data_IF_686060200118
#
_entry.id   IF_686060200118
#
_cell.length_a   1.000
_cell.length_b   1.000
_cell.length_c   1.000
_cell.angle_alpha   90.00
_cell.angle_beta   90.00
_cell.angle_gamma   90.00
#
_symmetry.space_group_name_H-M   'P 1'
#
loop_
_entity.id
_entity.type
_entity.pdbx_description
1 polymer ?
#
# COMPACT_ATOMS: atom_id res chain seq x y z
N UNK A 1 3.86 -17.09 7.75
CA UNK A 1 4.65 -17.08 6.37
C UNK A 1 3.39 -17.93 5.53
N UNK A 2 3.44 -17.49 4.28
CA UNK A 2 3.16 -18.31 3.07
C UNK A 2 3.80 -19.26 2.55
N UNK A 3 5.00 -19.64 3.03
CA UNK A 3 5.94 -20.00 2.74
C UNK A 3 6.64 -20.16 1.29
N UNK A 4 6.31 -18.54 0.46
CA UNK A 4 6.50 -18.54 -0.78
C UNK A 4 8.14 -17.94 -0.55
N UNK A 5 8.56 -19.10 -1.93
CA UNK A 5 10.02 -18.66 -1.97
C UNK A 5 10.22 -17.89 -3.52
N UNK A 6 11.08 -17.16 -3.68
CA UNK A 6 11.06 -16.80 -5.44
C UNK A 6 12.66 -16.62 -5.52
N UNK A 7 13.16 -17.42 -6.36
CA UNK A 7 14.66 -17.01 -7.01
C UNK A 7 14.22 -16.40 -8.59
N UNK A 8 14.93 -15.22 -9.00
CA UNK A 8 15.14 -15.15 -9.77
C UNK A 8 16.80 -15.13 -10.75
N UNK A 9 17.11 -15.89 -11.78
CA UNK A 9 17.73 -15.58 -12.98
C UNK A 9 18.31 -14.43 -14.10
N UNK A 10 19.17 -13.92 -14.13
CA UNK A 10 19.16 -13.13 -15.17
C UNK A 10 20.33 -13.04 -15.90
N UNK A 11 20.22 -12.81 -17.33
CA UNK A 11 21.23 -13.13 -18.05
C UNK A 11 21.29 -12.18 -18.54
N UNK A 12 22.72 -11.24 -18.30
CA UNK A 12 22.58 -10.02 -19.13
C UNK A 12 24.01 -10.13 -19.78
N UNK A 13 23.70 -9.22 -20.78
CA UNK A 13 25.45 -9.39 -21.74
C UNK A 13 26.03 -7.91 -21.80
N UNK A 14 26.70 -7.97 -22.43
CA UNK A 14 28.27 -6.66 -22.31
C UNK A 14 27.83 -5.23 -22.12
N UNK A 15 26.50 -4.85 -23.06
CA UNK A 15 26.01 -3.47 -23.36
C UNK A 15 25.06 -3.98 -21.76
N UNK A 16 24.62 -4.47 -21.05
CA UNK A 16 24.00 -4.49 -19.64
C UNK A 16 22.49 -4.85 -20.21
N UNK A 17 22.08 -5.16 -20.71
CA UNK A 17 20.59 -5.92 -21.52
C UNK A 17 20.44 -7.20 -21.41
N UNK A 18 19.32 -7.28 -20.36
CA UNK A 18 18.98 -8.69 -19.96
C UNK A 18 18.57 -9.30 -21.14
N UNK A 19 19.05 -10.05 -21.48
CA UNK A 19 18.85 -11.44 -22.54
C UNK A 19 17.92 -12.32 -22.24
N UNK A 20 17.89 -12.86 -21.27
CA UNK A 20 17.30 -13.99 -21.13
C UNK A 20 16.61 -13.57 -19.18
N UNK A 21 16.16 -14.09 -18.88
CA UNK A 21 15.21 -13.80 -17.41
C UNK A 21 14.19 -15.34 -17.47
N UNK A 22 14.91 -16.05 -15.81
CA UNK A 22 14.51 -17.38 -15.48
C UNK A 22 14.20 -17.53 -13.78
N UNK A 23 12.67 -18.15 -13.40
CA UNK A 23 12.48 -18.00 -12.12
C UNK A 23 12.25 -18.90 -11.51
N UNK A 24 12.51 -20.00 -10.20
CA UNK A 24 11.89 -20.71 -9.78
C UNK A 24 10.99 -20.73 -8.46
N UNK A 25 10.08 -20.97 -8.32
CA UNK A 25 9.49 -20.32 -7.32
C UNK A 25 8.73 -21.30 -6.49
N UNK A 26 8.49 -21.19 -5.26
CA UNK A 26 7.47 -22.52 -4.05
C UNK A 26 6.36 -21.31 -3.92
N UNK A 27 5.11 -21.19 -4.25
CA UNK A 27 3.87 -20.55 -3.45
C UNK A 27 2.55 -21.14 -4.63
N UNK A 28 1.66 -20.09 -4.31
CA UNK A 28 0.85 -19.76 -4.28
C UNK A 28 0.61 -19.70 -6.17
N UNK A 29 -0.82 -19.76 -6.78
CA UNK A 29 -0.77 -18.91 -8.45
C UNK A 29 -0.35 -17.69 -8.61
N UNK A 30 -0.63 -16.87 -7.64
CA UNK A 30 -0.24 -15.48 -7.88
C UNK A 30 1.11 -15.49 -7.85
N UNK A 31 1.81 -16.28 -6.78
CA UNK A 31 3.41 -16.31 -7.03
C UNK A 31 3.96 -16.39 -7.89
N UNK A 32 3.32 -17.51 -8.72
CA UNK A 32 3.99 -18.15 -10.56
C UNK A 32 4.01 -16.35 -11.24
N UNK A 33 1.97 -16.60 -11.14
CA UNK A 33 2.01 -15.16 -11.88
C UNK A 33 2.88 -13.70 -11.78
N UNK A 34 2.81 -13.45 -10.86
CA UNK A 34 3.89 -12.45 -10.77
C UNK A 34 5.39 -12.97 -10.91
N UNK A 35 6.18 -14.00 -10.75
CA UNK A 35 7.04 -14.16 -11.12
C UNK A 35 7.03 -14.25 -12.92
N UNK A 36 6.03 -14.77 -13.28
CA UNK A 36 6.52 -14.86 -14.83
C UNK A 36 6.01 -13.62 -15.36
N UNK A 37 5.18 -12.49 -15.35
CA UNK A 37 5.10 -11.14 -15.59
C UNK A 37 6.38 -10.40 -15.63
N UNK A 38 7.02 -10.82 -14.15
CA UNK A 38 8.23 -9.95 -13.93
C UNK A 38 9.39 -10.67 -15.05
N UNK A 39 9.57 -11.50 -15.54
CA UNK A 39 10.48 -12.20 -16.60
C UNK A 39 10.15 -11.52 -17.46
N UNK A 40 8.87 -10.94 -17.94
CA UNK A 40 8.48 -10.75 -19.42
C UNK A 40 8.89 -9.13 -19.47
N UNK A 41 8.44 -8.83 -18.04
CA UNK A 41 9.22 -7.20 -18.09
C UNK A 41 10.23 -6.81 -17.92
N UNK A 42 11.02 -7.78 -17.91
CA UNK A 42 12.85 -7.48 -17.78
C UNK A 42 13.58 -7.41 -18.76
N UNK A 43 12.97 -8.41 -19.53
CA UNK A 43 13.68 -8.86 -20.70
C UNK A 43 14.00 -7.83 -21.91
N UNK A 44 14.91 -7.53 -22.52
CA UNK A 44 15.23 -6.53 -23.38
C UNK A 44 15.39 -5.25 -22.89
N UNK A 45 14.95 -4.89 -21.48
CA UNK A 45 16.09 -3.68 -20.71
C UNK A 45 17.05 -3.89 -20.53
N UNK A 46 17.44 -2.57 -20.25
CA UNK A 46 18.82 -2.43 -19.31
C UNK A 46 18.59 -2.50 -17.86
N UNK A 47 20.20 -3.63 -16.83
CA UNK A 47 19.65 -3.75 -15.94
C UNK A 47 19.06 -2.55 -14.82
N UNK A 48 19.80 -0.96 -15.43
CA UNK A 48 19.58 -0.14 -14.52
C UNK A 48 18.00 0.70 -14.90
N UNK A 49 17.26 0.11 -15.74
CA UNK A 49 15.58 0.20 -16.14
C UNK A 49 15.02 -0.87 -15.32
N UNK A 50 15.57 -1.71 -15.40
CA UNK A 50 14.73 -3.06 -14.54
C UNK A 50 14.73 -3.07 -13.37
N UNK A 51 16.07 -2.11 -12.58
CA UNK A 51 15.73 -1.83 -11.23
C UNK A 51 14.63 -0.69 -10.93
N UNK A 52 14.11 -0.02 -12.03
CA UNK A 52 12.97 1.06 -11.45
C UNK A 52 11.59 0.63 -11.73
N UNK A 53 11.66 -1.00 -11.85
CA UNK A 53 10.52 -1.67 -11.71
C UNK A 53 9.99 -2.32 -10.03
N UNK A 54 8.47 -1.12 -10.11
CA UNK A 54 7.74 -1.41 -8.95
C UNK A 54 6.86 -3.13 -8.90
N UNK A 55 6.99 -3.13 -7.64
CA UNK A 55 6.10 -4.33 -6.70
C UNK A 55 4.45 -3.81 -7.88
N UNK A 56 4.39 -2.78 -8.04
CA UNK A 56 2.99 -1.74 -8.50
C UNK A 56 2.81 -2.24 -9.88
N UNK A 57 3.83 -2.04 -10.64
CA UNK A 57 4.03 -2.37 -11.97
C UNK A 57 3.56 -3.73 -12.17
N UNK A 58 4.26 -5.03 -11.65
CA UNK A 58 4.29 -6.00 -11.71
C UNK A 58 2.93 -6.33 -11.21
N UNK A 59 2.10 -5.72 -10.69
CA UNK A 59 0.27 -6.01 -10.34
C UNK A 59 -0.27 -6.15 -11.28
N UNK A 60 -0.19 -4.23 -11.77
CA UNK A 60 -0.63 -3.76 -13.02
C UNK A 60 -0.71 -4.41 -14.27
N UNK A 61 0.28 -5.08 -14.30
CA UNK A 61 0.47 -5.77 -15.56
C UNK A 61 0.05 -7.13 -15.61
N UNK A 62 -0.38 -7.94 -14.19
CA UNK A 62 -1.76 -8.60 -14.18
C UNK A 62 -3.19 -8.08 -14.35
N UNK A 63 -3.18 -7.18 -14.70
CA UNK A 63 -4.94 -6.95 -13.90
C UNK A 63 -5.02 -6.48 -13.45
N UNK A 64 -4.06 -6.14 -11.85
CA UNK A 64 -4.20 -6.12 -11.01
C UNK A 64 -4.26 -7.29 -9.92
N UNK A 65 -3.70 -7.53 -8.52
CA UNK A 65 -3.92 -8.59 -7.66
C UNK A 65 -4.95 -7.96 -6.65
N UNK A 66 -4.93 -9.41 -6.15
CA UNK A 66 -6.22 -8.78 -4.59
C UNK A 66 -5.05 -8.37 -3.29
N UNK A 67 -6.06 -7.71 -2.89
CA UNK A 67 -4.98 -7.07 -1.67
C UNK A 67 -4.51 -7.62 -0.98
N UNK A 68 -4.79 -9.16 -0.45
CA UNK A 68 -4.49 -10.17 0.28
C UNK A 68 -3.02 -11.18 -0.15
N UNK A 69 -3.00 -10.66 -1.93
CA UNK A 69 -2.29 -11.27 -3.01
C UNK A 69 -0.76 -10.40 -3.34
N UNK A 70 -1.06 -8.80 -2.43
CA UNK A 70 0.43 -7.46 -3.10
C UNK A 70 1.28 -8.32 -2.26
N UNK A 71 1.72 -8.96 -1.67
CA UNK A 71 2.82 -9.60 -1.38
C UNK A 71 3.51 -10.41 -2.16
N UNK A 72 2.82 -11.10 -2.97
CA UNK A 72 3.61 -12.03 -4.25
C UNK A 72 4.00 -10.76 -5.48
N UNK A 73 3.53 -9.77 -5.30
CA UNK A 73 4.30 -8.69 -6.27
C UNK A 73 5.73 -8.07 -5.78
N UNK A 74 5.44 -7.95 -4.30
CA UNK A 74 6.59 -7.55 -3.26
C UNK A 74 7.85 -8.66 -3.33
N UNK A 75 7.71 -9.88 -3.25
CA UNK A 75 8.77 -10.51 -3.45
C UNK A 75 8.66 -10.88 -4.54
N UNK A 76 7.98 -10.55 -5.76
CA UNK A 76 9.04 -10.36 -7.24
C UNK A 76 9.80 -9.55 -7.23
N UNK A 77 9.72 -8.22 -6.70
CA UNK A 77 10.29 -6.91 -6.49
C UNK A 77 11.68 -6.94 -5.84
N UNK A 78 11.61 -7.57 -4.50
CA UNK A 78 12.51 -7.97 -3.81
C UNK A 78 13.64 -9.10 -4.29
N UNK A 79 12.83 -9.94 -5.15
CA UNK A 79 13.87 -10.88 -6.13
C UNK A 79 14.68 -10.42 -6.80
N UNK A 80 14.25 -9.47 -7.60
CA UNK A 80 14.78 -8.24 -8.86
C UNK A 80 15.85 -7.63 -8.46
N UNK A 81 15.38 -6.80 -7.39
CA UNK A 81 16.97 -6.29 -6.47
C UNK A 81 18.17 -6.97 -6.06
N UNK A 82 17.63 -8.23 -5.15
CA UNK A 82 18.47 -9.04 -4.92
C UNK A 82 19.32 -9.86 -6.59
N UNK A 83 19.11 -9.88 -7.29
CA UNK A 83 19.16 -10.25 -8.49
C UNK A 83 20.50 -9.50 -8.90
N UNK A 84 20.03 -7.78 -9.27
CA UNK A 84 20.50 -6.63 -9.66
C UNK A 84 21.51 -6.22 -9.04
N UNK A 85 21.63 -6.13 -7.18
CA UNK A 85 22.74 -6.64 -6.71
C UNK A 85 24.01 -7.48 -6.45
N UNK A 86 23.54 -8.81 -6.68
CA UNK A 86 24.42 -9.74 -7.15
C UNK A 86 25.00 -9.54 -8.75
N UNK A 87 24.16 -9.28 -9.81
CA UNK A 87 25.09 -8.72 -10.97
C UNK A 87 26.11 -7.44 -11.03
N UNK A 88 25.72 -6.40 -10.35
CA UNK A 88 26.80 -5.35 -9.66
C UNK A 88 28.26 -5.79 -8.59
N UNK A 89 28.03 -7.46 -7.83
CA UNK A 89 28.61 -7.38 -7.07
C UNK A 89 28.62 -6.96 -5.26
N UNK A 90 27.59 -6.45 -5.50
CA UNK A 90 26.93 -6.46 -4.10
C UNK A 90 26.56 -7.21 -3.22
N UNK A 91 27.29 -7.59 -2.21
CA UNK A 91 26.95 -8.91 -1.10
C UNK A 91 25.18 -8.25 -0.78
N UNK A 92 24.24 -9.07 -1.21
CA UNK A 92 22.60 -9.20 -0.93
C UNK A 92 22.70 -9.36 1.22
N UNK A 93 22.97 -8.68 1.69
CA UNK A 93 23.36 -8.89 3.21
C UNK A 93 21.60 -9.19 3.82
N UNK A 94 21.69 -10.56 3.89
CA UNK A 94 20.80 -11.22 3.91
C UNK A 94 20.54 -9.94 5.79
N UNK A 95 19.17 -9.89 6.21
CA UNK A 95 19.15 -8.75 7.39
C UNK A 95 19.36 -9.79 8.90
N UNK A 96 20.45 -10.29 8.74
CA UNK A 96 20.94 -11.31 9.84
C UNK A 96 21.00 -10.37 11.36
N UNK A 97 21.56 -9.08 11.09
CA UNK A 97 21.89 -8.24 12.25
C UNK A 97 21.07 -6.90 12.28
N UNK A 98 20.03 -7.02 11.69
CA UNK A 98 18.55 -6.22 11.20
C UNK A 98 17.84 -6.30 12.38
N UNK A 99 17.03 -5.44 13.23
CA UNK A 99 16.12 -5.77 13.82
C UNK A 99 14.55 -6.63 13.15
N UNK A 100 14.50 -7.73 13.47
CA UNK A 100 13.39 -8.53 13.28
C UNK A 100 11.86 -7.70 13.87
N UNK A 101 10.83 -7.37 13.39
CA UNK A 101 10.09 -6.63 14.03
C UNK A 101 9.02 -7.69 13.75
N UNK A 102 8.80 -8.43 12.82
CA UNK A 102 7.68 -9.72 12.56
C UNK A 102 8.81 -10.84 12.56
N UNK A 103 8.51 -11.85 14.04
CA UNK A 103 8.91 -12.79 14.10
C UNK A 103 8.67 -13.64 12.90
N UNK A 104 7.07 -13.72 13.38
CA UNK A 104 5.84 -14.96 12.34
C UNK A 104 6.92 -15.10 10.59
N UNK A 105 6.72 -14.06 10.31
CA UNK A 105 7.32 -13.58 8.59
C UNK A 105 8.91 -13.31 8.41
N UNK A 106 9.49 -13.24 9.61
CA UNK A 106 11.01 -12.76 9.69
C UNK A 106 11.29 -11.10 8.99
N UNK A 107 9.95 -10.43 8.77
CA UNK A 107 10.37 -9.59 8.30
C UNK A 107 11.24 -8.08 9.44
N UNK A 108 12.37 -7.43 9.08
CA UNK A 108 12.63 -6.70 9.41
C UNK A 108 12.23 -5.15 9.53
N UNK A 109 12.51 -3.95 10.30
CA UNK A 109 12.27 -3.08 10.83
C UNK A 109 12.27 -2.21 9.55
N UNK A 110 13.76 -2.19 8.82
CA UNK A 110 14.27 -1.88 7.36
C UNK A 110 13.34 -2.17 5.87
N UNK A 111 13.23 -3.48 6.14
CA UNK A 111 12.02 -4.05 5.07
C UNK A 111 11.20 -3.39 4.90
N UNK A 112 10.12 -3.27 6.13
CA UNK A 112 9.12 -3.01 6.92
C UNK A 112 8.77 -0.86 6.64
N UNK A 113 9.67 -0.66 6.60
CA UNK A 113 10.22 1.23 6.45
C UNK A 113 10.21 1.12 4.81
N UNK A 114 10.82 0.41 3.94
CA UNK A 114 10.88 0.47 2.90
C UNK A 114 9.33 -0.14 2.03
N UNK A 115 9.00 -1.10 2.34
CA UNK A 115 7.52 -1.00 1.88
C UNK A 115 6.22 -0.27 2.22
N UNK A 116 6.42 -0.15 3.49
CA UNK A 116 5.40 1.21 4.00
C UNK A 116 5.98 2.60 3.22
N UNK A 117 6.87 2.89 2.65
CA UNK A 117 7.13 4.42 1.50
C UNK A 117 6.80 4.16 0.27
N UNK A 118 7.20 2.80 -0.53
CA UNK A 118 7.36 2.50 -1.97
C UNK A 118 5.67 2.48 -2.09
N UNK A 119 5.03 1.86 -1.31
CA UNK A 119 3.66 1.89 -1.57
C UNK A 119 2.32 2.35 -1.23
N UNK A 120 3.32 3.91 -0.29
CA UNK A 120 2.34 4.85 0.47
C UNK A 120 1.18 3.77 1.48
N UNK A 121 1.92 2.70 2.49
CA UNK A 121 0.98 2.35 2.97
C UNK A 121 0.17 2.96 4.39
N UNK A 122 -0.90 3.01 4.47
CA UNK A 122 -1.64 4.21 5.54
C UNK A 122 -1.91 3.28 7.15
N UNK A 123 -2.33 2.14 6.82
CA UNK A 123 -2.84 1.06 8.03
C UNK A 123 -2.09 -0.36 8.35
N UNK A 124 -2.70 -0.56 9.26
CA UNK A 124 -2.05 -2.33 9.19
C UNK A 124 -2.57 -3.28 8.64
N UNK A 125 -3.87 -3.25 7.99
CA UNK A 125 -4.43 -3.80 6.91
C UNK A 125 -3.43 -3.75 5.48
N UNK A 126 -3.51 -2.78 5.47
CA UNK A 126 -2.03 -2.73 3.86
C UNK A 126 -0.97 -3.33 4.28
N UNK A 127 -0.35 -2.80 5.55
CA UNK A 127 0.99 -3.57 5.67
C UNK A 127 0.61 -5.27 5.95
N UNK A 128 -0.33 -5.54 6.83
CA UNK A 128 -0.84 -7.13 6.64
C UNK A 128 -0.77 -7.87 5.35
N UNK A 129 -1.38 -7.37 3.97
CA UNK A 129 -1.73 -7.54 2.61
C UNK A 129 0.09 -7.45 1.53
N UNK A 130 0.66 -6.37 2.06
CA UNK A 130 1.97 -6.09 1.44
C UNK A 130 2.97 -7.00 2.29
N UNK A 131 3.17 -7.13 3.31
CA UNK A 131 4.54 -7.59 3.88
C UNK A 131 4.15 -9.00 4.71
N UNK A 132 2.43 -9.18 4.86
CA UNK A 132 2.48 -10.09 5.93
C UNK A 132 2.50 -9.82 7.15
N UNK A 133 3.09 -8.80 7.90
CA UNK A 133 3.97 -8.52 9.32
C UNK A 133 2.64 -8.49 9.61
N UNK A 134 2.39 -9.01 11.29
CA UNK A 134 0.90 -8.44 11.52
C UNK A 134 0.28 -9.94 11.13
N UNK A 135 0.31 -10.47 10.15
CA UNK A 135 -1.39 -11.14 9.83
C UNK A 135 -1.27 -12.37 10.28
N UNK A 136 -0.27 -13.16 11.24
CA UNK A 136 -1.02 -14.11 12.00
C UNK A 136 -1.25 -13.79 13.97
N UNK A 137 0.37 -13.82 14.63
CA UNK A 137 0.11 -13.34 15.65
C UNK A 137 -0.29 -12.33 16.48
N UNK A 138 -0.55 -11.18 15.20
CA UNK A 138 -0.45 -10.00 16.26
C UNK A 138 0.40 -8.98 17.58
N UNK A 139 1.27 -9.65 17.81
CA UNK A 139 2.27 -9.22 18.96
C UNK A 139 3.24 -7.84 18.17
N UNK A 140 3.16 -8.24 16.65
CA UNK A 140 4.18 -7.07 16.35
C UNK A 140 3.17 -6.10 15.88
N UNK A 141 1.86 -5.88 16.23
CA UNK A 141 0.76 -4.55 15.63
C UNK A 141 1.17 -3.30 16.14
N UNK A 142 1.26 -3.25 17.57
CA UNK A 142 1.97 -1.96 18.49
C UNK A 142 2.97 -1.60 17.60
N UNK A 143 4.34 -2.39 17.20
CA UNK A 143 5.16 -1.55 16.02
C UNK A 143 5.47 -1.06 15.06
N UNK A 144 4.27 -1.79 14.36
CA UNK A 144 3.87 -1.63 13.06
C UNK A 144 2.64 -0.14 12.90
N UNK A 145 2.12 -0.19 13.93
CA UNK A 145 1.74 1.19 14.01
C UNK A 145 2.43 2.29 14.20
N UNK A 146 3.10 1.93 15.02
CA UNK A 146 4.05 3.12 15.54
C UNK A 146 5.20 4.01 14.55
N UNK A 147 5.85 2.58 13.08
CA UNK A 147 6.10 3.13 11.93
C UNK A 147 4.98 4.07 11.10
N UNK A 148 3.84 3.11 10.96
CA UNK A 148 2.47 3.92 10.21
C UNK A 148 2.41 5.17 10.71
N UNK A 149 2.52 5.59 11.83
CA UNK A 149 2.10 6.83 12.58
C UNK A 149 3.71 7.83 12.33
N UNK A 150 4.69 7.44 11.97
CA UNK A 150 5.88 7.76 12.32
C UNK A 150 5.92 8.57 10.70
N UNK A 151 5.49 7.29 9.18
CA UNK A 151 5.67 7.86 8.28
C UNK A 151 4.29 8.96 8.12
N UNK A 152 3.18 9.02 8.67
CA UNK A 152 2.14 9.41 7.94
C UNK A 152 2.45 11.67 9.06
N UNK A 153 3.28 11.21 10.01
CA UNK A 153 3.85 12.46 10.27
C UNK A 153 4.53 13.34 9.74
N UNK A 154 5.43 12.26 9.20
CA UNK A 154 6.64 12.89 7.57
C UNK A 154 6.04 13.34 6.32
N UNK A 155 4.34 12.60 6.24
CA UNK A 155 4.48 13.01 5.05
C UNK A 155 3.87 14.60 4.80
N UNK A 156 4.21 15.39 3.72
CA UNK A 156 3.58 16.58 3.67
C UNK A 156 1.78 16.56 3.08
N UNK A 157 1.37 17.09 4.13
CA UNK A 157 0.44 17.17 3.66
C UNK A 157 -0.45 17.03 2.33
N UNK A 158 -1.80 16.64 2.26
CA UNK A 158 -1.65 16.49 0.58
C UNK A 158 -2.26 18.22 0.25
N UNK A 159 -0.94 18.86 -0.50
CA UNK A 159 -2.02 20.21 -0.87
C UNK A 159 -2.67 20.00 -1.83
N UNK A 160 -4.52 20.32 -1.33
CA UNK A 160 -5.51 20.07 -2.12
C UNK A 160 -5.33 21.18 -3.52
N UNK A 161 -4.52 22.05 -3.12
CA UNK A 161 -4.71 23.65 -4.75
C UNK A 161 -3.59 23.06 -5.60
N UNK A 162 -2.96 21.66 -5.16
CA UNK A 162 -1.90 20.94 -6.12
C UNK A 162 -3.01 19.77 -7.25
N UNK A 163 -3.79 19.20 -6.47
CA UNK A 163 -4.99 18.04 -7.06
C UNK A 163 -5.99 18.58 -8.07
N UNK A 164 -6.36 17.79 -9.17
CA UNK A 164 -7.78 18.44 -9.63
C UNK A 164 -8.46 18.08 -9.03
N UNK A 165 -9.97 18.90 -8.84
CA UNK A 165 -11.49 18.48 -8.45
C UNK A 165 -11.94 17.19 -8.22
N UNK A 166 -11.58 16.10 -9.79
CA UNK A 166 -12.13 15.23 -9.78
C UNK A 166 -11.10 14.08 -8.96
N UNK A 167 -9.56 14.13 -8.55
CA UNK A 167 -8.80 13.66 -7.68
C UNK A 167 -9.57 13.74 -6.34
N UNK A 168 -10.00 14.85 -5.60
CA UNK A 168 -9.98 15.36 -4.60
C UNK A 168 -11.29 14.39 -4.42
N UNK A 169 -12.40 14.31 -5.21
CA UNK A 169 -13.71 13.93 -4.83
C UNK A 169 -13.66 12.67 -5.01
N UNK A 170 -12.90 11.49 -5.92
CA UNK A 170 -12.61 10.40 -5.95
C UNK A 170 -11.70 9.89 -4.36
N UNK A 171 -10.98 10.80 -4.05
CA UNK A 171 -9.70 10.79 -2.49
C UNK A 171 -11.04 10.76 -1.30
N UNK A 172 -11.64 11.52 -1.32
CA UNK A 172 -13.43 12.33 -0.29
C UNK A 172 -13.80 10.66 -0.24
N UNK A 173 -14.25 10.44 -1.48
CA UNK A 173 -15.46 9.07 -1.51
C UNK A 173 -14.60 8.36 -1.13
N UNK A 174 -13.50 7.32 -1.45
CA UNK A 174 -12.79 6.65 -0.67
C UNK A 174 -12.46 6.57 0.67
N UNK A 175 -12.36 7.73 1.36
CA UNK A 175 -12.49 7.77 2.50
C UNK A 175 -13.57 7.63 3.38
N UNK A 176 -14.86 8.42 2.74
CA UNK A 176 -15.77 7.86 3.17
C UNK A 176 -16.61 6.66 3.65
N UNK A 177 -16.28 5.88 2.10
CA UNK A 177 -16.61 4.38 2.28
C UNK A 177 -15.82 3.85 3.06
N UNK A 178 -14.34 3.94 3.01
CA UNK A 178 -13.91 2.80 3.90
C UNK A 178 -14.07 3.40 5.10
N UNK A 179 -14.11 4.41 5.98
CA UNK A 179 -13.61 4.48 7.07
C UNK A 179 -14.94 4.98 7.75
N UNK A 180 -15.82 5.85 6.98
CA UNK A 180 -17.07 6.50 7.80
C UNK A 180 -18.37 5.72 7.74
N UNK A 181 -18.62 5.22 6.03
CA UNK A 181 -19.34 4.52 6.30
C UNK A 181 -19.80 3.50 6.76
N UNK A 182 -18.74 2.25 6.85
CA UNK A 182 -18.71 1.72 7.60
C UNK A 182 -19.11 1.49 9.32
N UNK A 183 -18.81 3.07 9.89
CA UNK A 183 -18.75 3.29 11.51
C UNK A 183 -20.34 3.21 11.47
N UNK A 184 -20.74 4.33 10.70
CA UNK A 184 -22.18 4.73 10.39
C UNK A 184 -23.35 3.90 10.29
N UNK A 185 -23.12 2.66 9.71
CA UNK A 185 -24.06 1.53 9.00
C UNK A 185 -23.99 0.99 10.20
N UNK A 186 -23.23 0.54 11.32
CA UNK A 186 -23.19 0.11 12.45
C UNK A 186 -24.49 0.29 13.22
N UNK A 187 -24.77 1.73 13.25
CA UNK A 187 -25.83 2.31 14.04
C UNK A 187 -26.97 2.73 12.96
N UNK A 188 -27.23 2.11 11.42
CA UNK A 188 -28.03 2.04 11.21
C UNK A 188 -28.50 3.23 10.02
N UNK A 189 -27.07 3.66 10.31
CA UNK A 189 -27.06 5.40 9.35
C UNK A 189 -25.79 5.21 8.56
N UNK A 190 -26.07 6.31 7.28
CA UNK A 190 -24.99 5.78 5.96
C UNK A 190 -24.92 7.66 5.98
N UNK A 191 -23.90 7.97 4.92
CA UNK A 191 -23.30 9.61 4.65
C UNK A 191 -23.15 9.28 2.85
N UNK A 192 -23.13 9.97 2.61
CA UNK A 192 -23.18 10.40 0.57
C UNK A 192 -22.62 11.38 0.65
N UNK A 193 -21.68 11.47 -0.14
CA UNK A 193 -20.50 12.63 -0.74
C UNK A 193 -21.81 13.08 -1.71
N UNK A 194 -21.97 14.87 -2.08
CA UNK A 194 -22.83 15.54 -2.74
C UNK A 194 -22.03 16.21 -3.50
N UNK A 195 -20.96 16.78 -3.03
CA UNK A 195 -20.45 17.82 -3.99
C UNK A 195 -18.68 17.77 -3.34
N UNK A 196 -17.58 18.29 -3.92
CA UNK A 196 -16.91 18.89 -3.23
C UNK A 196 -16.04 20.15 -3.88
N UNK A 197 -16.21 21.35 -3.22
CA UNK A 197 -15.84 23.02 -4.16
C UNK A 197 -14.39 22.88 -2.85
N UNK A 198 -13.37 23.60 -3.70
CA UNK A 198 -12.19 23.82 -2.78
C UNK A 198 -11.42 23.02 -2.24
N UNK A 199 -11.81 23.32 -0.61
CA UNK A 199 -11.86 22.41 0.37
C UNK A 199 -13.31 22.38 1.20
N UNK A 200 -14.13 22.78 0.68
CA UNK A 200 -15.14 22.33 1.37
C UNK A 200 -15.92 20.57 0.98
N UNK A 201 -16.69 20.04 1.40
CA UNK A 201 -16.45 18.72 1.24
C UNK A 201 -18.41 18.41 1.41
N UNK A 202 -19.84 18.58 0.65
CA UNK A 202 -20.87 18.46 1.13
C UNK A 202 -21.19 17.09 1.19
N UNK A 203 -21.62 16.84 1.97
CA UNK A 203 -22.08 15.41 2.29
C UNK A 203 -23.77 15.58 2.94
N UNK A 204 -24.30 14.28 2.73
CA UNK A 204 -25.54 14.78 3.22
C UNK A 204 -26.05 12.60 3.66
N UNK A 205 -26.75 13.05 5.15
CA UNK A 205 -26.46 12.15 6.33
C UNK A 205 -27.89 11.55 5.76
N UNK A 206 -27.77 10.02 5.63
CA UNK A 206 -28.86 8.99 5.91
C UNK A 206 -29.03 8.29 7.01
N UNK A 207 -30.71 7.75 6.84
CA UNK A 207 -31.08 6.59 7.94
C UNK A 207 -31.34 6.96 9.25
N UNK A 208 -30.91 6.35 10.47
CA UNK A 208 -30.83 6.93 11.99
C UNK A 208 -29.93 7.87 11.86
N UNK A 209 -28.95 8.72 10.77
CA UNK A 209 -28.46 9.61 11.44
C UNK A 209 -28.90 11.12 10.68
N UNK A 210 -29.85 10.92 10.01
CA UNK A 210 -31.05 11.92 9.61
C UNK A 210 -31.82 12.55 11.07
N UNK A 211 -32.14 12.26 11.67
CA UNK A 211 -33.22 12.03 12.90
C UNK A 211 -32.81 12.02 13.91
N UNK A 212 -31.40 12.02 14.49
CA UNK A 212 -30.80 12.19 15.69
C UNK A 212 -30.59 13.64 16.31
N UNK A 213 -31.64 14.27 16.66
CA UNK A 213 -31.24 15.46 17.41
C UNK A 213 -29.87 15.87 18.14
N UNK A 214 -29.41 14.88 18.68
CA UNK A 214 -27.28 15.06 19.31
C UNK A 214 -26.95 14.76 18.44
N UNK A 215 -26.71 14.45 16.92
CA UNK A 215 -25.56 14.09 16.21
C UNK A 215 -25.38 14.94 15.61
N UNK A 216 -26.14 15.57 15.17
CA UNK A 216 -25.31 16.94 13.43
C UNK A 216 -24.03 17.44 13.80
N UNK A 217 -23.76 18.16 15.07
CA UNK A 217 -22.42 18.37 15.60
C UNK A 217 -21.61 17.48 15.51
N UNK A 218 -21.86 15.92 16.51
CA UNK A 218 -21.29 15.38 16.93
C UNK A 218 -20.36 14.37 15.28
N UNK A 219 -21.60 14.08 14.79
CA UNK A 219 -21.13 13.40 13.70
C UNK A 219 -20.30 14.37 12.38
N UNK A 220 -21.26 15.43 12.07
CA UNK A 220 -20.17 16.35 11.79
C UNK A 220 -18.14 16.70 12.06
N UNK A 221 -18.62 16.65 13.24
CA UNK A 221 -17.23 16.84 13.85
C UNK A 221 -16.38 15.37 13.21
N UNK A 222 -16.94 14.36 14.05
CA UNK A 222 -16.71 12.56 13.31
C UNK A 222 -16.15 12.80 11.51
N UNK A 223 -16.95 13.14 10.76
CA UNK A 223 -17.04 13.02 9.59
C UNK A 223 -15.64 14.05 8.88
N UNK A 224 -15.60 15.16 9.44
CA UNK A 224 -15.11 16.38 9.43
C UNK A 224 -13.31 15.84 9.96
N UNK A 225 -12.76 15.19 11.25
CA UNK A 225 -11.83 14.83 12.00
C UNK A 225 -11.15 13.50 11.00
N UNK A 226 -11.95 12.91 10.53
CA UNK A 226 -11.60 11.86 9.61
C UNK A 226 -10.94 12.27 8.02
N UNK A 227 -11.92 12.84 7.50
CA UNK A 227 -11.12 13.81 6.48
C UNK A 227 -10.05 14.23 6.40
N UNK A 228 -9.98 15.35 7.45
CA UNK A 228 -9.05 16.04 8.27
C UNK A 228 -7.11 15.13 8.40
N UNK A 229 -7.85 13.93 8.86
CA UNK A 229 -6.77 12.76 9.06
C UNK A 229 -6.56 12.39 7.66
N UNK A 230 -7.00 11.65 7.04
CA UNK A 230 -7.06 11.16 5.77
C UNK A 230 -6.29 11.92 4.68
N UNK A 231 -7.07 13.16 4.44
CA UNK A 231 -6.61 13.42 3.02
C UNK A 231 -5.95 15.24 3.12
N UNK A 232 -6.94 16.16 3.83
CA UNK A 232 -5.48 17.17 4.51
C UNK A 232 -6.78 18.16 5.89
N UNK A 233 -5.89 18.98 6.86
CA UNK A 233 -6.48 19.54 7.34
C UNK A 233 -7.09 21.02 7.37
N UNK A 234 -7.65 21.37 5.81
CA UNK A 234 -8.10 22.42 5.43
C UNK A 234 -9.58 21.80 5.21
N UNK A 235 -9.55 20.55 5.42
CA UNK A 235 -10.69 20.33 4.87
C UNK A 235 -12.35 20.67 5.40
N UNK A 236 -13.36 21.22 5.36
CA UNK A 236 -14.30 21.81 6.39
C UNK A 236 -15.41 20.96 5.43
N UNK A 237 -16.66 20.21 6.48
CA UNK A 237 -17.43 18.96 5.85
C UNK A 237 -18.58 20.52 6.20
N UNK A 238 -19.65 20.20 5.24
CA UNK A 238 -20.52 20.57 4.59
C UNK A 238 -21.46 19.94 4.54
N UNK A 239 -23.19 20.50 5.87
CA UNK A 239 -24.17 19.24 5.34
C UNK A 239 -25.42 20.52 4.24
#
# INVERSE_FOLDING_TARGET
>A
ACGDALKLYLKVDKDGIITDAKFQTFGCGSAVASSSILTEMVIGKHIDEAKKITNQQIADALGGLPPEKMHCSVMGHDALEAAIANYYGEEYVEPEDEKILCRCYHVTEKHLRQIIEENHLKDLEDVMNYAKAGSACGHCHQAIQKLLDEYNIERPKLDISSISTTQLILKVNNVIEKYISNELRKDGGDIELIDVKENKVYVSLKGSCKSCKFSSNTLKNFVEASLKEHISPDIEVVE
#
